data_IF_291734906418
#
_entry.id   IF_291734906418
#
_cell.length_a   1.000
_cell.length_b   1.000
_cell.length_c   1.000
_cell.angle_alpha   90.00
_cell.angle_beta   90.00
_cell.angle_gamma   90.00
#
_symmetry.space_group_name_H-M   'P 1'
#
loop_
_entity.id
_entity.type
_entity.pdbx_description
1 polymer ?
#
# COMPACT_ATOMS: atom_id res chain seq x y z
N UNK A 1 -15.94 -1.59 27.23
CA UNK A 1 -16.08 -0.83 25.63
C UNK A 1 -14.97 -0.06 25.35
N UNK A 2 -14.05 0.56 26.15
CA UNK A 2 -13.21 0.89 25.38
C UNK A 2 -11.78 0.68 26.28
N UNK A 3 -11.03 -0.59 25.84
CA UNK A 3 -9.67 -0.83 25.98
C UNK A 3 -8.98 -2.24 25.21
N UNK A 4 -9.26 -2.08 23.94
CA UNK A 4 -8.74 -3.14 22.70
C UNK A 4 -7.67 -2.20 22.08
N UNK A 5 -7.69 -1.04 21.60
CA UNK A 5 -7.28 -0.44 20.67
C UNK A 5 -5.77 0.62 20.41
N UNK A 6 -5.36 -0.27 21.79
CA UNK A 6 -3.68 0.25 21.90
C UNK A 6 -2.85 -0.59 21.56
N UNK A 7 -3.18 -2.06 21.03
CA UNK A 7 -2.05 -2.98 20.83
C UNK A 7 -1.10 -3.08 19.48
N UNK A 8 -1.18 -2.68 18.70
CA UNK A 8 -0.80 -2.53 17.47
C UNK A 8 0.41 -1.35 17.37
N UNK A 9 0.43 -0.30 18.17
CA UNK A 9 1.10 0.60 18.31
C UNK A 9 2.59 0.41 18.95
N UNK A 10 1.96 -1.22 19.85
CA UNK A 10 3.21 -1.46 20.45
C UNK A 10 3.95 -2.42 20.09
N UNK A 11 3.97 -3.32 18.90
CA UNK A 11 5.05 -3.96 18.23
C UNK A 11 6.26 -3.49 18.01
N UNK A 12 6.63 -1.43 18.26
CA UNK A 12 7.75 -1.29 17.84
C UNK A 12 7.43 -0.24 18.72
N UNK A 13 7.47 0.65 19.76
CA UNK A 13 8.49 1.53 20.54
C UNK A 13 9.94 1.36 19.72
N UNK A 14 10.70 2.06 19.38
CA UNK A 14 11.84 2.09 18.61
C UNK A 14 12.56 1.13 19.51
N UNK A 15 12.82 1.05 20.56
CA UNK A 15 13.48 0.01 21.73
C UNK A 15 12.76 -0.90 22.00
N UNK A 16 11.52 -1.45 21.65
CA UNK A 16 11.18 -2.86 21.99
C UNK A 16 12.12 -4.19 21.33
N UNK A 17 11.78 -4.94 21.89
CA UNK A 17 12.46 -6.35 21.60
C UNK A 17 11.70 -6.62 20.46
N UNK A 18 12.08 -7.28 19.08
CA UNK A 18 11.46 -8.24 18.21
C UNK A 18 10.75 -9.19 18.77
N UNK A 19 9.01 -9.61 18.21
CA UNK A 19 8.54 -10.22 18.52
C UNK A 19 9.21 -11.90 18.45
N UNK A 20 8.57 -12.96 19.45
CA UNK A 20 9.26 -14.04 19.23
C UNK A 20 8.49 -14.69 17.64
N UNK A 21 8.66 -14.98 16.87
CA UNK A 21 8.33 -15.96 15.52
C UNK A 21 6.91 -16.41 16.16
N UNK A 22 6.60 -17.24 17.08
CA UNK A 22 4.93 -17.60 17.20
C UNK A 22 4.09 -16.28 17.72
N UNK A 23 4.70 -14.87 18.72
CA UNK A 23 3.84 -13.85 18.32
C UNK A 23 3.83 -13.34 17.13
N UNK A 24 4.48 -12.97 16.34
CA UNK A 24 4.30 -12.37 14.89
C UNK A 24 3.40 -13.24 14.01
N UNK A 25 3.51 -14.57 14.65
CA UNK A 25 2.26 -15.22 13.49
C UNK A 25 0.99 -15.26 14.33
N UNK A 26 1.50 -15.08 15.37
CA UNK A 26 -0.58 -14.84 15.92
C UNK A 26 -0.96 -13.19 15.71
N UNK A 27 -0.13 -12.24 15.68
CA UNK A 27 -0.53 -10.97 14.76
C UNK A 27 -1.08 -10.82 13.78
N UNK A 28 -0.06 -11.16 13.01
CA UNK A 28 -0.31 -11.08 11.44
C UNK A 28 -1.56 -12.39 11.03
N UNK A 29 -1.71 -13.41 11.74
CA UNK A 29 -3.26 -13.91 11.59
C UNK A 29 -4.29 -13.51 12.10
N UNK A 30 -4.33 -12.83 13.55
CA UNK A 30 -5.84 -12.46 14.09
C UNK A 30 -5.76 -11.02 13.54
N UNK A 31 -4.87 -10.61 13.55
CA UNK A 31 -5.27 -8.79 13.18
C UNK A 31 -5.20 -8.55 11.93
N UNK A 32 -3.94 -8.87 10.95
CA UNK A 32 -3.80 -8.53 9.33
C UNK A 32 -4.16 -9.04 8.72
N UNK A 33 -4.63 -10.62 8.54
CA UNK A 33 -5.42 -11.65 8.27
C UNK A 33 -6.35 -11.87 8.84
N UNK A 34 -7.17 -11.14 9.69
CA UNK A 34 -8.72 -11.64 10.16
C UNK A 34 -9.41 -11.72 9.37
N UNK A 35 -9.56 -11.09 8.74
CA UNK A 35 -10.83 -10.96 7.16
C UNK A 35 -10.29 -11.52 6.11
N UNK A 36 -8.91 -12.35 6.28
CA UNK A 36 -8.51 -13.03 5.07
C UNK A 36 -9.61 -14.19 5.69
N UNK A 37 -10.04 -15.15 4.18
CA UNK A 37 -10.86 -16.43 4.33
C UNK A 37 -10.05 -17.62 4.50
N UNK A 38 -10.69 -18.73 5.22
CA UNK A 38 -9.74 -19.57 5.90
C UNK A 38 -9.18 -20.64 4.71
N UNK A 39 -9.49 -20.32 3.43
CA UNK A 39 -8.30 -21.14 2.49
C UNK A 39 -7.62 -20.37 1.99
N UNK A 40 -7.11 -19.44 2.16
CA UNK A 40 -6.27 -18.38 1.75
C UNK A 40 -5.51 -18.58 3.22
N UNK A 41 -5.33 -18.32 4.36
CA UNK A 41 -5.15 -18.27 5.25
C UNK A 41 -4.62 -19.57 6.25
N UNK A 42 -4.71 -20.67 5.23
CA UNK A 42 -4.11 -21.91 6.02
C UNK A 42 -2.92 -22.02 4.95
N UNK A 43 -3.14 -21.40 4.14
CA UNK A 43 -1.97 -21.16 2.91
C UNK A 43 -0.59 -20.21 3.90
N UNK A 44 -1.16 -19.53 4.35
CA UNK A 44 0.15 -19.00 5.16
C UNK A 44 0.69 -19.79 6.72
N UNK A 45 1.38 -20.79 6.08
CA UNK A 45 2.14 -21.53 7.17
C UNK A 45 3.47 -20.74 7.38
N UNK A 46 2.90 -19.84 8.80
CA UNK A 46 4.38 -19.20 9.31
C UNK A 46 5.11 -20.26 10.28
N UNK A 47 4.77 -21.61 10.39
CA UNK A 47 5.61 -22.72 10.78
C UNK A 47 7.07 -23.25 10.16
N UNK A 48 6.96 -22.82 9.34
CA UNK A 48 8.75 -22.99 8.39
C UNK A 48 9.48 -22.03 8.53
N UNK A 49 10.89 -22.09 9.45
CA UNK A 49 11.47 -21.29 9.75
C UNK A 49 12.18 -19.96 8.72
N UNK A 50 11.97 -18.96 9.18
CA UNK A 50 12.26 -17.94 8.13
C UNK A 50 12.93 -18.20 7.19
N UNK A 51 12.59 -18.02 5.44
CA UNK A 51 13.14 -17.38 4.62
C UNK A 51 12.21 -16.98 3.63
N UNK A 52 10.98 -17.85 3.28
CA UNK A 52 9.93 -17.41 2.17
C UNK A 52 8.64 -18.15 2.56
N UNK A 53 7.42 -17.45 2.63
CA UNK A 53 6.46 -18.35 2.24
C UNK A 53 6.30 -17.94 0.71
N UNK A 54 6.56 -18.81 -0.54
CA UNK A 54 6.15 -18.63 -1.85
C UNK A 54 5.01 -20.05 -2.24
N UNK A 55 4.14 -19.43 -2.50
CA UNK A 55 3.28 -20.26 -3.02
C UNK A 55 3.21 -19.74 -4.49
N UNK A 56 3.67 -20.06 -5.29
CA UNK A 56 3.20 -19.68 -6.97
C UNK A 56 2.39 -21.19 -7.77
N UNK A 57 0.90 -20.53 -7.91
CA UNK A 57 0.44 -21.95 -8.80
C UNK A 57 -0.22 -21.55 -9.94
N UNK A 58 0.36 -21.43 -10.87
CA UNK A 58 0.49 -20.43 -12.33
C UNK A 58 0.64 -19.06 -11.95
N UNK A 59 -0.48 -18.23 -12.48
CA UNK A 59 -0.24 -16.95 -12.33
C UNK A 59 -0.26 -16.29 -10.94
N UNK A 60 -0.95 -17.14 -9.72
CA UNK A 60 -0.62 -16.47 -8.70
C UNK A 60 0.05 -16.48 -7.64
N UNK A 61 0.49 -15.41 -6.84
CA UNK A 61 1.76 -15.40 -6.32
C UNK A 61 0.67 -14.94 -4.71
N UNK A 62 1.71 -15.75 -3.27
CA UNK A 62 1.06 -15.77 -2.13
C UNK A 62 2.39 -15.37 -1.85
N UNK A 63 2.98 -14.68 -0.76
CA UNK A 63 4.49 -14.24 -0.83
C UNK A 63 3.96 -13.70 0.56
N UNK A 64 5.19 -14.16 1.74
CA UNK A 64 5.74 -13.27 2.56
C UNK A 64 6.62 -13.70 2.55
N UNK A 65 8.08 -12.52 2.66
CA UNK A 65 9.26 -12.72 3.32
C UNK A 65 9.57 -11.91 4.41
N UNK A 66 10.13 -12.39 5.32
CA UNK A 66 11.05 -11.90 6.82
C UNK A 66 12.49 -11.76 6.75
N UNK A 67 12.90 -11.00 7.33
CA UNK A 67 14.47 -10.73 7.67
C UNK A 67 14.59 -10.59 8.91
N UNK A 68 15.18 -10.82 9.89
CA UNK A 68 15.74 -10.61 11.03
C UNK A 68 14.52 -10.94 12.22
N UNK A 69 13.31 -11.59 11.66
CA UNK A 69 12.50 -11.55 12.63
C UNK A 69 10.78 -10.53 12.31
N UNK A 70 11.28 -9.82 11.07
CA UNK A 70 10.33 -8.75 10.68
C UNK A 70 9.76 -9.10 9.26
N UNK A 71 8.32 -8.50 9.09
CA UNK A 71 7.82 -9.08 7.89
C UNK A 71 8.56 -7.58 7.03
N UNK A 72 8.86 -8.14 5.87
CA UNK A 72 9.92 -7.19 4.79
C UNK A 72 8.83 -6.99 3.81
N UNK A 73 8.22 -8.36 3.29
CA UNK A 73 7.86 -8.33 2.01
C UNK A 73 6.35 -8.95 1.95
N UNK A 74 5.37 -7.89 1.84
CA UNK A 74 3.86 -8.81 1.17
C UNK A 74 3.82 -8.55 0.20
N UNK A 75 3.10 -10.08 -0.79
CA UNK A 75 2.70 -9.97 -2.33
C UNK A 75 1.70 -10.82 -2.13
N UNK A 76 0.68 -10.61 -2.49
CA UNK A 76 -0.83 -11.31 -2.90
C UNK A 76 -0.87 -11.06 -4.24
N UNK A 77 -0.87 -12.24 -5.27
CA UNK A 77 -1.21 -11.94 -6.20
C UNK A 77 -2.48 -12.63 -6.94
N UNK A 78 -3.75 -12.63 -6.55
CA UNK A 78 -4.78 -13.75 -6.75
C UNK A 78 -5.53 -13.37 -8.05
N UNK A 79 -5.77 -14.30 -8.64
CA UNK A 79 -6.52 -14.16 -10.38
C UNK A 79 -7.96 -14.84 -10.03
N UNK A 80 -9.05 -13.91 -9.98
CA UNK A 80 -10.58 -14.55 -9.65
C UNK A 80 -11.05 -14.60 -8.63
N UNK A 81 -9.84 -14.50 -7.76
CA UNK A 81 -10.35 -15.28 -5.85
C UNK A 81 -10.19 -14.24 -4.96
N UNK A 82 -11.61 -14.45 -4.26
CA UNK A 82 -12.12 -13.08 -3.57
C UNK A 82 -11.09 -14.07 -2.04
N UNK A 83 -10.51 -13.46 -1.58
CA UNK A 83 -9.87 -13.75 -0.53
C UNK A 83 -10.24 -13.31 0.90
N UNK A 84 -10.75 -12.04 0.63
CA UNK A 84 -11.25 -10.90 1.79
C UNK A 84 -10.06 -10.07 2.21
N UNK A 85 -10.08 -8.80 3.00
CA UNK A 85 -9.36 -8.35 3.01
C UNK A 85 -8.10 -8.22 3.92
N UNK A 86 -7.35 -7.85 3.41
CA UNK A 86 -5.97 -7.49 4.24
C UNK A 86 -6.21 -5.94 5.07
N UNK A 87 -5.62 -6.26 6.26
CA UNK A 87 -5.99 -5.05 6.95
C UNK A 87 -4.84 -4.69 7.12
N UNK A 88 -5.02 -3.86 6.26
CA UNK A 88 -3.10 -2.72 5.77
C UNK A 88 -3.09 -1.56 6.93
N UNK A 89 -3.66 -1.48 7.96
CA UNK A 89 -3.64 -0.44 9.26
C UNK A 89 -2.72 -1.24 10.12
N UNK A 90 -2.38 -2.77 10.17
CA UNK A 90 -2.25 -3.54 11.58
C UNK A 90 -0.97 -3.97 10.58
N UNK A 91 -1.03 -3.89 9.46
CA UNK A 91 0.75 -4.18 8.80
C UNK A 91 2.10 -3.60 9.79
N UNK A 92 3.04 -4.66 10.06
CA UNK A 92 4.22 -3.93 10.41
C UNK A 92 5.00 -3.06 9.77
N UNK A 93 5.63 -1.67 10.65
CA UNK A 93 6.58 -1.11 9.69
C UNK A 93 7.27 -1.30 9.04
N UNK A 94 8.20 -2.34 9.34
CA UNK A 94 9.06 -3.09 8.61
C UNK A 94 8.73 -2.93 7.02
N UNK A 95 7.50 -3.21 6.82
CA UNK A 95 7.30 -3.95 5.16
C UNK A 95 7.86 -2.40 4.24
N UNK A 96 8.72 -3.00 3.32
CA UNK A 96 9.50 -2.33 2.72
C UNK A 96 8.23 -2.35 1.08
N UNK A 97 7.88 -3.73 0.81
CA UNK A 97 7.58 -3.96 -0.30
C UNK A 97 5.64 -4.40 0.17
N UNK A 98 4.54 -3.60 -0.32
CA UNK A 98 3.81 -3.56 -0.13
C UNK A 98 2.81 -4.71 -1.60
N UNK A 99 2.54 -5.37 -1.98
CA UNK A 99 2.08 -5.92 -3.24
C UNK A 99 0.69 -6.77 -3.16
N UNK A 100 -0.23 -5.95 -3.36
CA UNK A 100 -1.95 -6.69 -3.06
C UNK A 100 -2.84 -6.63 -4.31
N UNK A 101 -2.49 -7.29 -5.50
CA UNK A 101 -2.84 -7.06 -6.15
C UNK A 101 -4.09 -8.28 -6.98
N UNK A 102 -5.29 -7.82 -7.60
CA UNK A 102 -6.21 -8.76 -7.99
C UNK A 102 -6.82 -9.61 -7.31
N UNK A 103 -6.88 -9.21 -5.69
CA UNK A 103 -7.81 -9.88 -4.98
C UNK A 103 -9.16 -9.16 -3.79
N UNK A 104 -9.34 -8.52 -4.58
CA UNK A 104 -10.59 -8.30 -4.36
C UNK A 104 -10.74 -7.43 -3.30
N UNK A 105 -9.80 -6.81 -3.14
CA UNK A 105 -9.67 -6.08 -1.66
C UNK A 105 -10.86 -4.85 -1.90
N UNK A 106 -11.69 -4.61 -0.49
CA UNK A 106 -12.42 -3.50 -0.52
C UNK A 106 -13.13 -2.74 0.57
N UNK A 107 -12.15 -1.61 0.39
CA UNK A 107 -11.83 -1.14 1.53
C UNK A 107 -11.38 0.53 1.44
N UNK A 108 -11.24 2.20 2.04
CA UNK A 108 -10.77 2.78 1.94
C UNK A 108 -9.17 3.24 2.95
N UNK A 109 -8.72 3.17 1.60
CA UNK A 109 -7.02 3.25 2.27
C UNK A 109 -6.76 4.77 2.84
N UNK A 110 -6.41 5.06 3.84
CA UNK A 110 -5.48 6.28 4.34
C UNK A 110 -4.40 5.69 4.65
N UNK A 111 -3.81 6.32 3.91
CA UNK A 111 -2.22 6.49 3.08
C UNK A 111 -1.31 6.86 4.83
N UNK A 112 -1.53 7.06 5.62
CA UNK A 112 -1.07 7.36 7.13
C UNK A 112 -1.11 5.39 7.86
N UNK A 113 -1.54 4.92 7.00
CA UNK A 113 -1.65 3.65 7.68
C UNK A 113 -0.85 2.86 7.00
N UNK A 114 -0.48 3.11 5.72
CA UNK A 114 0.86 2.81 5.19
C UNK A 114 2.07 2.43 6.53
N UNK A 115 2.49 1.56 5.83
CA UNK A 115 4.24 1.04 6.57
C UNK A 115 5.17 1.74 6.29
N UNK A 116 5.68 2.73 7.39
CA UNK A 116 6.79 3.47 7.47
C UNK A 116 7.79 3.55 6.39
N UNK A 117 8.40 2.60 6.46
CA UNK A 117 9.38 1.81 5.65
C UNK A 117 9.50 1.39 4.47
N UNK A 118 7.81 1.59 3.67
CA UNK A 118 7.33 1.32 2.45
C UNK A 118 8.09 1.90 1.49
N UNK A 119 8.71 1.31 0.32
CA UNK A 119 9.61 1.95 -0.83
C UNK A 119 8.49 1.31 -2.17
N UNK A 120 7.33 0.59 -1.95
CA UNK A 120 6.69 0.21 -3.19
C UNK A 120 5.52 -0.33 -2.45
N UNK A 121 4.38 0.45 -2.76
CA UNK A 121 3.47 -0.13 -2.56
C UNK A 121 2.49 -0.39 -3.59
N UNK A 122 2.10 -1.42 -4.13
CA UNK A 122 1.11 -1.92 -5.42
C UNK A 122 -0.05 -2.18 -4.96
N UNK A 123 -1.22 -1.80 -5.45
CA UNK A 123 -2.84 -2.10 -5.07
C UNK A 123 -3.78 -2.30 -6.18
N UNK A 124 -2.77 -2.48 -7.05
CA UNK A 124 -3.04 -2.42 -8.00
C UNK A 124 -4.44 -3.31 -8.51
N UNK A 125 -5.70 -2.94 -9.95
CA UNK A 125 -6.95 -4.22 -9.85
C UNK A 125 -7.47 -4.90 -8.83
N UNK A 126 -7.53 -3.64 -7.79
CA UNK A 126 -8.61 -4.36 -6.73
C UNK A 126 -10.37 -3.71 -6.47
N UNK A 127 -10.81 -3.86 -5.33
CA UNK A 127 -12.10 -2.68 -5.16
C UNK A 127 -11.93 -1.90 -4.63
N UNK A 128 -11.11 -1.13 -4.36
CA UNK A 128 -10.51 0.00 -3.17
C UNK A 128 -11.60 0.76 -3.85
N UNK A 129 -12.10 1.83 -2.83
CA UNK A 129 -13.33 2.78 -3.34
C UNK A 129 -12.26 3.93 -1.97
N UNK A 130 -12.97 5.13 -2.10
CA UNK A 130 -13.07 6.56 -1.39
C UNK A 130 -12.08 7.07 -2.12
N UNK A 131 -11.68 8.02 -1.16
CA UNK A 131 -10.54 9.40 -1.82
C UNK A 131 -9.06 8.96 -0.96
N UNK A 132 -7.87 9.74 -2.11
CA UNK A 132 -6.62 9.27 -1.53
C UNK A 132 -5.83 10.73 -1.53
N UNK A 133 -5.42 10.81 -0.29
CA UNK A 133 -4.29 11.77 0.15
C UNK A 133 -3.64 11.64 0.32
N UNK A 134 -2.16 12.02 -0.91
CA UNK A 134 -1.28 11.16 -1.20
C UNK A 134 -0.58 12.39 -0.23
N UNK A 135 -0.49 12.98 0.33
CA UNK A 135 0.85 13.66 1.37
C UNK A 135 0.96 13.16 2.64
N UNK A 136 -0.23 11.75 2.71
CA UNK A 136 0.11 11.27 3.84
C UNK A 136 0.84 9.79 3.49
N UNK A 137 2.09 9.77 2.51
CA UNK A 137 2.30 8.55 2.03
C UNK A 137 4.29 8.53 2.85
N UNK A 138 4.37 7.47 2.69
CA UNK A 138 5.27 7.22 3.54
C UNK A 138 7.01 7.83 3.07
N UNK A 139 8.21 8.59 3.81
CA UNK A 139 8.32 9.27 3.46
C UNK A 139 9.93 8.63 2.74
N UNK A 140 9.93 7.31 2.51
CA UNK A 140 10.52 6.60 1.62
C UNK A 140 9.88 5.89 0.28
N UNK A 141 8.56 6.22 0.09
CA UNK A 141 8.05 5.38 -0.61
C UNK A 141 8.95 6.33 -2.38
N UNK A 142 8.98 5.33 -3.02
CA UNK A 142 9.90 5.17 -4.99
C UNK A 142 8.60 4.69 -5.84
N UNK A 143 7.71 4.10 -5.34
CA UNK A 143 6.66 3.97 -6.34
C UNK A 143 5.41 3.53 -5.93
N UNK A 144 4.45 4.29 -6.12
CA UNK A 144 2.92 3.93 -5.30
C UNK A 144 1.74 4.29 -6.76
N UNK A 145 1.29 2.54 -6.80
CA UNK A 145 0.76 1.97 -7.77
C UNK A 145 -0.81 1.73 -7.15
N UNK A 146 -2.11 2.23 -7.38
CA UNK A 146 -3.39 1.85 -7.36
C UNK A 146 -4.26 1.53 -8.53
N UNK A 147 -3.89 1.71 -9.55
CA UNK A 147 -4.55 1.37 -11.16
C UNK A 147 -5.80 0.33 -10.88
N UNK A 148 -6.43 0.79 -11.67
CA UNK A 148 -7.91 -0.17 -11.88
C UNK A 148 -8.54 -0.51 -10.44
N UNK A 149 -8.76 0.86 -9.63
CA UNK A 149 -9.60 0.45 -8.80
C UNK A 149 -10.95 1.36 -9.13
N UNK A 150 -11.83 1.91 -7.26
CA UNK A 150 -12.93 2.55 -7.74
C UNK A 150 -12.46 3.81 -6.72
N UNK A 151 -11.45 4.21 -6.67
CA UNK A 151 -10.64 5.57 -5.83
C UNK A 151 -11.59 6.92 -6.95
N UNK A 152 -12.21 8.17 -5.63
CA UNK A 152 -13.24 9.20 -6.16
C UNK A 152 -12.34 10.13 -5.62
N UNK A 153 -13.07 11.38 -5.81
CA UNK A 153 -12.82 12.55 -4.93
C UNK A 153 -11.38 13.41 -5.54
N UNK A 154 -11.11 14.40 -5.49
CA UNK A 154 -9.91 14.85 -5.67
C UNK A 154 -8.59 14.66 -4.86
N UNK A 155 -7.61 15.12 -5.83
CA UNK A 155 -6.15 14.42 -5.53
C UNK A 155 -5.42 15.67 -5.52
N UNK A 156 -4.24 15.42 -4.80
CA UNK A 156 -3.41 16.72 -4.69
C UNK A 156 -1.75 16.78 -4.80
N UNK A 157 -0.71 16.81 -5.66
CA UNK A 157 0.19 16.53 -5.75
C UNK A 157 1.53 17.65 -5.40
N UNK A 158 1.06 17.95 -4.02
CA UNK A 158 2.02 19.01 -3.75
C UNK A 158 2.55 18.19 -2.36
N UNK A 159 3.91 18.47 -1.86
CA UNK A 159 4.30 18.01 -0.66
C UNK A 159 4.09 16.25 -0.76
N UNK A 160 5.20 15.54 -1.90
CA UNK A 160 4.74 14.40 -2.24
C UNK A 160 6.40 13.91 -1.47
N UNK A 161 6.76 12.72 -1.02
CA UNK A 161 8.30 12.68 -0.69
C UNK A 161 8.93 12.86 -2.07
N UNK A 162 10.17 12.84 -1.46
CA UNK A 162 11.53 13.43 -2.52
C UNK A 162 12.15 12.40 -3.03
N UNK A 163 11.61 11.31 -2.54
CA UNK A 163 12.23 9.65 -3.24
C UNK A 163 11.58 9.09 -4.57
N UNK A 164 10.08 9.95 -4.38
CA UNK A 164 8.95 9.15 -5.02
C UNK A 164 9.48 9.10 -6.99
N UNK A 165 9.61 8.21 -7.54
CA UNK A 165 9.82 7.99 -8.92
C UNK A 165 8.40 7.76 -9.66
N UNK A 166 7.78 7.33 -9.18
CA UNK A 166 6.55 7.16 -9.61
C UNK A 166 5.06 6.95 -9.38
N UNK A 167 4.15 7.49 -9.89
CA UNK A 167 2.72 7.53 -9.37
C UNK A 167 1.85 6.92 -10.81
N UNK A 168 1.55 5.67 -10.20
CA UNK A 168 0.08 4.99 -11.47
C UNK A 168 -1.47 5.37 -10.33
N UNK A 169 -2.05 6.19 -10.97
CA UNK A 169 -3.77 5.76 -10.41
C UNK A 169 -4.70 6.01 -11.44
N UNK A 170 -4.16 5.44 -13.00
CA UNK A 170 -4.82 5.28 -14.03
C UNK A 170 -6.39 4.28 -13.60
N UNK A 171 -7.20 4.45 -14.79
CA UNK A 171 -8.27 3.82 -14.23
C UNK A 171 -8.96 3.80 -13.19
N UNK A 172 -9.47 5.08 -12.62
CA UNK A 172 -10.05 5.22 -11.21
C UNK A 172 -11.25 6.12 -11.84
N UNK A 173 -12.04 7.08 -10.71
CA UNK A 173 -13.44 7.56 -10.53
C UNK A 173 -12.61 8.62 -10.11
N UNK A 174 -10.95 9.27 -10.14
CA UNK A 174 -11.08 10.45 -9.26
C UNK A 174 -11.11 11.71 -10.53
N UNK A 175 -11.82 12.56 -10.06
CA UNK A 175 -12.26 13.78 -10.41
C UNK A 175 -11.81 14.96 -9.80
N UNK A 176 -12.39 16.29 -11.23
CA UNK A 176 -12.09 17.84 -10.17
C UNK A 176 -10.74 17.85 -11.10
N UNK A 177 -10.08 19.20 -10.48
CA UNK A 177 -9.00 19.72 -10.92
C UNK A 177 -7.77 19.06 -9.73
N UNK A 178 -6.77 18.74 -10.80
CA UNK A 178 -5.62 17.78 -9.92
C UNK A 178 -4.47 19.44 -9.82
N UNK A 179 -4.34 19.70 -8.57
CA UNK A 179 -3.09 20.94 -8.45
C UNK A 179 -1.76 19.76 -7.94
N UNK A 180 -0.91 20.60 -8.93
CA UNK A 180 0.53 20.65 -8.46
C UNK A 180 1.28 21.25 -8.51
N UNK A 181 2.01 20.98 -6.96
CA UNK A 181 3.09 21.65 -6.70
C UNK A 181 4.49 21.70 -7.44
N UNK A 182 6.02 21.91 -6.39
CA UNK A 182 6.90 21.70 -6.63
C UNK A 182 7.41 19.58 -6.74
N UNK A 183 7.07 19.43 -7.96
CA UNK A 183 7.45 17.79 -7.97
C UNK A 183 8.65 17.49 -7.65
N UNK A 184 8.83 16.22 -6.99
CA UNK A 184 10.17 15.60 -6.43
C UNK A 184 11.17 15.27 -7.37
N UNK A 185 12.23 16.09 -7.54
CA UNK A 185 13.27 15.78 -8.28
C UNK A 185 13.62 14.42 -9.07
N UNK A 186 13.23 13.27 -8.45
CA UNK A 186 13.35 12.04 -8.52
C UNK A 186 12.19 11.48 -9.92
N UNK A 187 11.17 12.20 -9.78
CA UNK A 187 9.77 11.95 -10.47
C UNK A 187 9.93 12.00 -12.30
N UNK A 188 9.63 10.24 -12.27
CA UNK A 188 9.76 10.06 -14.22
C UNK A 188 8.46 10.17 -14.52
N UNK A 189 7.17 9.68 -13.89
CA UNK A 189 6.45 9.75 -14.51
C UNK A 189 4.81 9.08 -13.02
N UNK A 190 3.82 10.21 -14.08
CA UNK A 190 2.40 10.83 -13.06
C UNK A 190 1.73 9.94 -13.91
N UNK A 191 0.45 8.92 -13.38
CA UNK A 191 -0.19 8.12 -14.36
C UNK A 191 -1.51 8.21 -13.74
N UNK A 192 -2.52 8.98 -14.84
CA UNK A 192 -3.71 9.57 -14.76
C UNK A 192 -4.44 9.09 -15.59
N UNK A 193 -4.65 9.02 -16.63
CA UNK A 193 -5.18 8.44 -17.89
C UNK A 193 -6.43 7.38 -17.82
N UNK A 194 -7.35 7.69 -18.02
CA UNK A 194 -9.15 6.84 -17.95
C UNK A 194 -9.33 7.08 -16.21
N UNK A 195 -9.17 8.61 -15.58
CA UNK A 195 -9.74 9.02 -14.92
C UNK A 195 -10.92 9.93 -14.90
N UNK A 196 -11.67 10.89 -14.17
CA UNK A 196 -12.68 11.51 -14.73
C UNK A 196 -12.04 13.13 -14.35
N UNK A 197 -10.62 13.42 -13.99
CA UNK A 197 -9.83 14.54 -14.20
C UNK A 197 -10.32 16.10 -15.20
N UNK A 198 -10.66 16.86 -14.83
CA UNK A 198 -11.16 17.80 -15.55
C UNK A 198 -10.19 18.33 -16.37
N UNK A 199 -8.83 18.77 -15.10
CA UNK A 199 -7.64 19.95 -15.52
C UNK A 199 -6.55 19.65 -14.72
N UNK A 200 -5.41 19.70 -14.78
CA UNK A 200 -4.12 19.20 -13.99
C UNK A 200 -3.59 21.07 -14.12
N UNK A 201 -3.20 21.85 -12.84
CA UNK A 201 -2.92 22.76 -12.78
C UNK A 201 -1.79 23.26 -12.13
N UNK A 202 -0.39 23.57 -12.30
CA UNK A 202 0.46 24.37 -11.06
C UNK A 202 -0.41 25.20 -10.21
N UNK A 203 0.16 25.32 -9.15
CA UNK A 203 -0.05 25.95 -7.74
C UNK A 203 0.35 27.23 -8.21
N UNK A 204 -0.37 28.84 -7.73
CA UNK A 204 0.44 30.15 -8.48
C UNK A 204 1.43 30.40 -7.50
N UNK A 205 2.53 30.60 -7.90
CA UNK A 205 3.60 31.05 -7.38
C UNK A 205 5.01 29.82 -6.80
N UNK A 206 4.75 28.42 -7.09
CA UNK A 206 5.29 27.52 -6.67
C UNK A 206 6.46 27.31 -8.22
N UNK A 207 7.41 27.31 -8.23
CA UNK A 207 8.88 26.67 -9.59
C UNK A 207 8.38 25.24 -9.76
N UNK A 208 7.26 25.06 -10.61
CA UNK A 208 6.48 24.42 -11.09
C UNK A 208 6.79 23.82 -12.62
N UNK A 209 8.23 23.77 -13.19
CA UNK A 209 9.19 23.02 -14.03
C UNK A 209 8.01 22.41 -14.69
N UNK A 210 7.63 22.77 -15.70
CA UNK A 210 6.89 21.33 -16.55
C UNK A 210 7.69 20.01 -16.64
N UNK A 211 8.32 19.93 -15.97
CA UNK A 211 8.33 18.23 -16.54
C UNK A 211 7.32 17.24 -17.38
N UNK A 212 8.16 16.82 -18.62
CA UNK A 212 6.65 15.77 -19.03
C UNK A 212 6.55 14.52 -18.34
N UNK A 213 5.96 14.70 -17.41
CA UNK A 213 5.87 13.44 -16.60
C UNK A 213 4.18 12.50 -16.18
N UNK A 214 3.90 13.69 -16.79
CA UNK A 214 1.96 13.77 -16.78
C UNK A 214 2.06 12.52 -18.16
N UNK A 215 1.14 11.75 -18.07
CA UNK A 215 0.49 11.07 -19.13
C UNK A 215 -1.08 11.62 -19.75
#
# INVERSE_FOLDING_TARGET
LFLNFMCVQLFLAADAPLPSQLQLESILLDEVFRDVIYSVRNRIDLRMPYQEINDTDGDQVFLLQFSEGCLERLRFILFGSVMGNVRIEFLPRSVELLEIQTCAQTYEVQTRHLPRRATQIMLNNNLIYGSIGLQGLPPHVTCFEMRHNFLTGQISLFYLPETLTSIDLRWNQISGTVYYGALPEKIEKIRLSNTRIRSIKPIKGMDCSAKSVFD
#
